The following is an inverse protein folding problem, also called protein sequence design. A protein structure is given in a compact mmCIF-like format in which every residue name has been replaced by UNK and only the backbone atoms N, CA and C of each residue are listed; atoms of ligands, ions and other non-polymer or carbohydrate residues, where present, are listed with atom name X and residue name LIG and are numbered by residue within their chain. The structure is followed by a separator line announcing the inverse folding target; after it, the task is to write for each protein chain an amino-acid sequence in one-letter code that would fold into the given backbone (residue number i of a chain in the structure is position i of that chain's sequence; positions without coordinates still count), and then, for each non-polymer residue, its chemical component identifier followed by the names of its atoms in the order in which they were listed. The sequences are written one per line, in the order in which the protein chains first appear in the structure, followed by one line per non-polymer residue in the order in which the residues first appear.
data_IF_396834631820
#
_entry.id   IF_396834631820
#
_cell.length_a   1.000
_cell.length_b   1.000
_cell.length_c   1.000
_cell.angle_alpha   90.00
_cell.angle_beta   90.00
_cell.angle_gamma   90.00
#
_symmetry.space_group_name_H-M   'P 1'
#
loop_
_entity.id
_entity.type
_entity.pdbx_description
1 polymer ?
#
# COMPACT_ATOMS: atom_id res chain seq x y z
N UNK A 1 -14.62 -2.04 -47.54
CA UNK A 1 -14.10 -2.94 -46.59
C UNK A 1 -14.64 -4.54 -46.70
N UNK A 2 -13.99 -5.17 -46.88
CA UNK A 2 -14.57 -6.59 -46.29
C UNK A 2 -14.80 -6.74 -44.74
N UNK A 3 -15.65 -7.36 -44.67
CA UNK A 3 -15.86 -7.75 -43.15
C UNK A 3 -15.96 -9.16 -42.87
N UNK A 4 -15.59 -9.67 -41.62
CA UNK A 4 -15.57 -11.11 -41.42
C UNK A 4 -15.75 -11.47 -39.93
N UNK A 5 -16.79 -12.39 -40.62
CA UNK A 5 -17.27 -13.36 -38.83
C UNK A 5 -16.68 -13.85 -37.90
N UNK A 6 -16.63 -13.55 -36.84
CA UNK A 6 -15.52 -14.22 -35.67
C UNK A 6 -16.73 -14.20 -34.46
N UNK A 7 -16.44 -15.52 -34.32
CA UNK A 7 -17.10 -16.23 -32.94
C UNK A 7 -16.34 -15.96 -31.82
N UNK A 8 -17.09 -15.31 -30.67
CA UNK A 8 -16.42 -15.18 -29.45
C UNK A 8 -17.03 -15.61 -28.47
N UNK A 9 -16.30 -16.17 -27.57
CA UNK A 9 -17.22 -16.81 -26.40
C UNK A 9 -18.15 -15.82 -25.81
N UNK A 10 -19.44 -15.84 -24.97
CA UNK A 10 -20.02 -15.45 -24.79
C UNK A 10 -19.62 -14.29 -23.60
N UNK A 11 -18.86 -14.54 -22.70
CA UNK A 11 -17.92 -13.68 -21.40
C UNK A 11 -17.29 -12.51 -22.16
N UNK A 12 -16.80 -12.84 -23.49
CA UNK A 12 -15.95 -11.91 -24.11
C UNK A 12 -16.60 -10.95 -24.89
N UNK A 13 -18.05 -11.67 -25.39
CA UNK A 13 -19.03 -10.66 -25.82
C UNK A 13 -19.80 -9.74 -25.07
N UNK A 14 -20.17 -10.07 -23.48
CA UNK A 14 -20.50 -9.23 -22.52
C UNK A 14 -19.53 -8.56 -22.51
N UNK A 15 -17.68 -8.68 -22.00
CA UNK A 15 -17.19 -7.67 -21.48
C UNK A 15 -16.45 -6.77 -22.48
N UNK A 16 -16.84 -6.80 -23.84
CA UNK A 16 -16.34 -6.11 -24.64
C UNK A 16 -17.60 -5.30 -24.69
N UNK A 17 -19.16 -5.95 -24.66
CA UNK A 17 -20.33 -4.77 -25.15
C UNK A 17 -20.47 -4.17 -23.46
N UNK A 18 -20.19 -4.24 -22.22
CA UNK A 18 -20.11 -3.46 -20.97
C UNK A 18 -18.92 -1.98 -21.35
N UNK A 19 -17.70 -2.60 -22.34
CA UNK A 19 -16.82 -1.44 -22.36
C UNK A 19 -17.42 -0.63 -23.92
N UNK A 20 -18.45 -0.94 -24.07
CA UNK A 20 -18.80 -0.45 -25.92
C UNK A 20 -19.44 1.39 -25.31
N UNK A 21 -19.09 1.85 -26.00
CA UNK A 21 -19.43 3.72 -25.98
C UNK A 21 -20.95 3.40 -27.06
N UNK A 22 -21.88 4.53 -26.46
CA UNK A 22 -23.19 4.55 -27.12
C UNK A 22 -23.70 4.45 -28.72
N UNK A 23 -21.73 5.65 -29.17
CA UNK A 23 -22.19 5.99 -30.21
C UNK A 23 -20.85 5.22 -30.95
N UNK A 24 -20.36 4.27 -30.30
CA UNK A 24 -19.69 3.13 -31.56
C UNK A 24 -20.35 1.81 -31.84
N UNK A 25 -19.96 1.49 -32.85
CA UNK A 25 -19.55 0.04 -33.54
C UNK A 25 -18.98 -1.20 -32.54
N UNK A 26 -19.08 -2.01 -32.79
CA UNK A 26 -18.16 -3.27 -32.04
C UNK A 26 -16.69 -3.39 -32.75
N UNK A 27 -16.69 -2.80 -34.45
CA UNK A 27 -15.52 -2.84 -35.34
C UNK A 27 -15.00 -1.44 -34.77
N UNK A 28 -15.22 -0.65 -34.17
CA UNK A 28 -14.70 0.83 -33.65
C UNK A 28 -14.36 0.42 -32.40
N UNK A 29 -14.99 -0.49 -31.70
CA UNK A 29 -14.50 -0.45 -30.12
C UNK A 29 -13.19 -1.61 -30.30
N UNK A 30 -12.85 -2.50 -31.20
CA UNK A 30 -12.24 -3.46 -31.14
C UNK A 30 -11.03 -2.90 -31.87
N UNK A 31 -11.18 -1.91 -33.24
CA UNK A 31 -10.01 -1.15 -33.53
C UNK A 31 -9.53 -0.01 -32.31
N UNK A 32 -9.85 0.52 -31.74
CA UNK A 32 -9.82 1.08 -30.41
C UNK A 32 -9.28 0.57 -29.21
N UNK A 33 -9.67 -0.94 -29.09
CA UNK A 33 -8.57 -1.34 -28.34
C UNK A 33 -7.22 -2.13 -28.79
N UNK A 34 -7.07 -2.02 -30.05
CA UNK A 34 -6.21 -2.75 -30.44
C UNK A 34 -4.96 -1.89 -30.43
N UNK A 35 -5.24 -0.33 -31.15
CA UNK A 35 -4.74 0.96 -31.24
C UNK A 35 -4.32 1.08 -29.81
N UNK A 36 -5.04 0.96 -28.85
CA UNK A 36 -4.79 1.73 -27.64
C UNK A 36 -3.59 0.56 -27.06
N UNK A 37 -3.96 -1.11 -27.68
CA UNK A 37 -2.87 -1.66 -27.45
C UNK A 37 -1.73 -2.24 -27.82
N UNK A 38 -1.22 -1.23 -28.95
CA UNK A 38 -0.44 -1.31 -30.34
C UNK A 38 1.08 -0.04 -29.37
N UNK A 39 0.32 0.45 -28.43
CA UNK A 39 1.76 1.35 -27.48
C UNK A 39 2.40 -0.15 -27.15
N UNK A 40 2.66 -0.74 -27.34
CA UNK A 40 4.23 -1.90 -26.88
C UNK A 40 5.00 -0.88 -25.79
N UNK A 41 4.60 -0.53 -24.88
CA UNK A 41 5.45 -0.23 -24.07
C UNK A 41 6.95 -0.63 -23.42
N UNK A 42 7.09 -1.62 -24.26
CA UNK A 42 8.43 -2.17 -24.71
C UNK A 42 9.23 -1.49 -25.78
N UNK A 43 8.82 -1.05 -26.79
CA UNK A 43 9.35 0.32 -27.70
C UNK A 43 9.65 1.22 -26.98
N UNK A 44 9.22 1.64 -25.68
CA UNK A 44 9.58 2.95 -24.86
C UNK A 44 10.96 2.96 -24.04
N UNK A 45 11.35 1.60 -24.04
CA UNK A 45 12.87 1.48 -23.31
C UNK A 45 13.94 1.35 -23.91
N UNK A 46 14.86 2.73 -23.41
CA UNK A 46 15.77 2.98 -24.28
C UNK A 46 15.84 3.80 -25.13
N UNK A 47 14.56 4.68 -25.12
CA UNK A 47 14.29 5.71 -26.03
C UNK A 47 15.15 7.29 -25.49
N UNK A 48 15.30 6.82 -24.25
CA UNK A 48 15.65 8.10 -23.82
C UNK A 48 17.14 8.12 -24.08
N UNK A 49 17.49 9.46 -24.35
CA UNK A 49 18.86 9.42 -24.35
C UNK A 49 19.57 9.48 -22.70
N UNK A 50 20.84 9.43 -23.00
CA UNK A 50 21.65 8.94 -21.85
C UNK A 50 21.38 10.40 -20.93
N UNK A 51 21.77 11.44 -21.08
CA UNK A 51 21.08 12.67 -20.32
C UNK A 51 19.85 12.74 -19.87
N UNK A 52 18.84 12.57 -20.58
CA UNK A 52 17.65 12.93 -20.21
C UNK A 52 17.10 10.93 -19.40
N UNK A 53 17.88 9.96 -19.50
CA UNK A 53 17.91 8.77 -18.67
C UNK A 53 18.60 9.48 -16.94
N UNK A 54 19.41 9.79 -17.04
CA UNK A 54 20.30 10.33 -15.55
C UNK A 54 19.35 11.42 -15.35
N UNK A 55 19.01 12.32 -15.98
CA UNK A 55 18.13 13.72 -15.15
C UNK A 55 16.69 12.81 -14.31
N UNK A 56 15.94 11.92 -15.46
CA UNK A 56 15.33 10.98 -14.61
C UNK A 56 15.54 10.66 -13.74
N UNK A 57 16.52 9.81 -13.56
CA UNK A 57 17.38 9.05 -12.73
C UNK A 57 17.09 9.92 -11.47
N UNK A 58 18.21 11.33 -11.41
CA UNK A 58 18.33 12.12 -10.13
C UNK A 58 16.76 12.58 -9.55
N UNK A 59 15.69 13.00 -10.69
CA UNK A 59 14.85 13.74 -10.32
C UNK A 59 13.90 12.30 -9.41
N UNK A 60 14.00 11.29 -9.72
CA UNK A 60 13.02 9.90 -9.31
C UNK A 60 14.01 9.33 -7.71
N UNK A 61 15.45 10.20 -7.51
CA UNK A 61 15.81 9.87 -5.95
C UNK A 61 15.55 10.71 -5.35
N UNK A 62 15.68 12.09 -5.71
CA UNK A 62 15.12 13.28 -5.08
C UNK A 62 13.86 13.04 -4.61
N UNK A 63 13.18 12.47 -5.77
CA UNK A 63 11.37 12.47 -4.75
C UNK A 63 11.18 11.24 -4.30
N UNK A 64 11.94 10.40 -4.16
CA UNK A 64 12.05 9.26 -3.00
C UNK A 64 12.52 9.54 -1.60
N UNK A 65 13.37 10.57 -1.85
CA UNK A 65 14.08 11.21 -0.37
C UNK A 65 12.84 12.04 -0.03
N UNK A 66 12.60 12.77 -0.34
CA UNK A 66 11.55 13.65 0.01
C UNK A 66 10.30 12.75 0.87
N UNK A 67 9.72 11.50 0.28
CA UNK A 67 8.83 11.07 0.39
C UNK A 67 8.90 10.11 1.36
N UNK A 68 10.38 9.50 2.18
CA UNK A 68 10.87 8.99 2.73
C UNK A 68 11.11 9.68 3.99
N UNK A 69 11.37 11.17 3.99
CA UNK A 69 12.05 12.34 4.82
C UNK A 69 10.62 12.48 5.90
N UNK A 70 9.39 12.67 5.00
CA UNK A 70 7.80 12.65 5.69
C UNK A 70 7.02 11.92 5.88
N UNK A 71 7.51 10.60 5.44
CA UNK A 71 6.73 9.43 6.24
C UNK A 71 7.96 9.41 7.48
N UNK A 72 9.02 9.04 7.61
CA UNK A 72 9.48 9.01 8.72
C UNK A 72 9.16 10.31 10.19
N UNK A 73 8.84 11.73 9.16
CA UNK A 73 8.37 12.65 10.51
C UNK A 73 6.60 12.53 10.68
N UNK A 74 5.82 11.34 9.50
CA UNK A 74 4.33 11.51 9.98
C UNK A 74 4.62 10.08 10.62
N UNK A 75 5.51 9.18 10.72
CA UNK A 75 5.72 8.04 12.06
C UNK A 75 5.84 8.28 13.13
N UNK A 76 6.70 9.50 13.03
CA UNK A 76 7.38 10.07 14.69
C UNK A 76 6.55 10.98 14.94
N UNK A 77 5.34 11.24 14.37
CA UNK A 77 4.06 12.45 15.23
C UNK A 77 2.97 11.26 15.63
N UNK A 78 3.04 9.99 14.93
CA UNK A 78 2.27 8.85 14.67
C UNK A 78 2.83 8.27 16.12
N UNK A 79 3.49 8.12 16.46
CA UNK A 79 4.12 7.30 17.79
C UNK A 79 4.22 8.37 18.93
N UNK A 80 4.28 9.49 18.56
CA UNK A 80 4.15 10.94 19.81
C UNK A 80 2.64 10.62 20.31
N UNK A 81 1.73 10.95 19.39
CA UNK A 81 0.56 10.94 19.34
C UNK A 81 0.37 9.19 20.19
N UNK A 82 0.36 8.66 20.13
CA UNK A 82 0.18 6.79 20.76
C UNK A 82 0.96 6.88 21.92
N UNK A 83 2.15 7.87 22.19
CA UNK A 83 2.81 7.70 23.42
C UNK A 83 2.07 8.61 24.62
N UNK A 84 1.47 9.95 23.90
CA UNK A 84 0.83 10.39 25.31
C UNK A 84 -0.60 9.82 25.88
N UNK A 85 -1.13 9.07 25.30
CA UNK A 85 -2.28 8.01 25.70
C UNK A 85 -1.38 6.91 26.64
N UNK A 86 0.05 6.55 26.53
CA UNK A 86 -0.06 5.80 27.52
C UNK A 86 0.83 6.09 28.63
N UNK A 87 1.13 7.41 29.01
CA UNK A 87 1.67 8.31 30.26
C UNK A 87 0.32 8.76 30.99
N UNK A 88 -0.99 8.55 30.59
CA UNK A 88 -1.76 9.00 31.17
C UNK A 88 -2.54 8.24 32.09
N UNK A 89 -2.15 6.56 31.96
CA UNK A 89 -2.74 5.26 32.53
C UNK A 89 -1.32 4.98 33.36
N UNK A 90 -0.39 6.22 34.09
CA UNK A 90 -0.02 5.86 35.40
C UNK A 90 -0.72 5.51 36.55
N UNK A 91 -0.74 4.00 36.60
CA UNK A 91 -1.15 3.37 37.61
C UNK A 91 -0.48 3.75 38.92
N UNK A 92 -1.32 5.02 39.78
CA UNK A 92 -1.72 5.27 41.11
C UNK A 92 -1.55 4.06 42.11
N UNK A 93 -1.01 3.14 42.07
CA UNK A 93 -0.64 1.96 43.22
C UNK A 93 -0.23 1.95 44.15
N UNK A 94 -0.71 2.90 45.12
CA UNK A 94 0.10 3.41 46.35
C UNK A 94 -1.69 2.54 46.97
N UNK A 95 -0.67 1.45 47.55
CA UNK A 95 -1.50 0.83 48.76
C UNK A 95 -0.22 0.53 49.85
N UNK A 96 -0.26 0.95 50.73
CA UNK A 96 0.47 0.53 52.31
C UNK A 96 0.27 -0.76 52.65
N UNK A 97 1.44 -1.59 52.54
CA UNK A 97 1.20 -2.93 53.65
C UNK A 97 2.18 -2.62 54.56
N UNK A 98 1.87 -1.40 55.81
CA UNK A 98 2.59 -1.69 56.87
C UNK A 98 1.17 -2.37 58.07
N UNK A 99 1.76 -4.10 58.18
CA UNK A 99 0.65 -4.42 59.09
C UNK A 99 1.19 -5.99 59.63
N UNK A 100 2.27 -5.97 60.81
CA UNK A 100 2.16 -6.73 61.69
C UNK A 100 1.05 -7.68 61.91
N UNK A 101 1.19 -8.97 61.86
CA UNK A 101 0.62 -9.63 63.11
C UNK A 101 1.64 -11.10 63.05
N UNK A 102 2.11 -11.08 64.23
CA UNK A 102 2.46 -12.40 65.17
C UNK A 102 1.75 -13.23 65.28
N UNK A 103 2.17 -14.68 65.05
CA UNK A 103 1.59 -15.75 65.93
C UNK A 103 2.81 -16.66 65.05
N UNK A 104 3.26 -16.73 66.54
CA UNK A 104 4.76 -17.80 66.57
C UNK A 104 4.60 -18.75 67.21
N UNK A 105 3.99 -20.20 66.71
CA UNK A 105 4.24 -21.66 67.05
C UNK A 105 4.92 -22.58 65.33
N UNK A 106 5.71 -23.53 65.51
CA UNK A 106 6.54 -24.17 66.56
C UNK A 106 6.59 -25.42 66.20
N UNK A 107 7.72 -25.68 65.75
CA UNK A 107 8.71 -26.98 65.67
C UNK A 107 8.13 -27.92 64.61
N UNK A 108 9.87 -29.08 64.41
CA UNK A 108 10.28 -30.65 63.86
C UNK A 108 10.52 -30.33 62.38
N UNK A 109 11.01 -30.53 61.47
CA UNK A 109 12.46 -31.63 62.48
C UNK A 109 12.43 -32.63 60.95
N UNK A 110 14.08 -32.07 60.33
CA UNK A 110 14.87 -33.19 59.95
C UNK A 110 14.61 -34.54 59.20
N UNK A 111 15.33 -34.77 58.55
CA UNK A 111 16.52 -34.77 57.34
C UNK A 111 16.53 -35.84 56.38
#
# INVERSE_FOLDING_TARGET
MGTKTIGVREEVYDRLRARKRDDESFTDLIDRLIDESEGDWREGFGSLSTADADALREAAGASRERLNESGVERQAEAIDRFGEDADADGVDGGDDRTGDDRTRTGNGGSA
#
